data_IF_815127605916
#
_entry.id   IF_815127605916
#
_cell.length_a   1.000
_cell.length_b   1.000
_cell.length_c   1.000
_cell.angle_alpha   90.00
_cell.angle_beta   90.00
_cell.angle_gamma   90.00
#
_symmetry.space_group_name_H-M   'P 1'
#
loop_
_entity.id
_entity.type
_entity.pdbx_description
1 polymer ?
#
# COMPACT_ATOMS: atom_id res chain seq x y z
N UNK A 1 8.88 -20.96 29.88
CA UNK A 1 7.30 -21.47 30.07
C UNK A 1 6.42 -20.42 29.12
N UNK A 2 5.99 -20.47 28.14
CA UNK A 2 5.32 -18.70 27.28
C UNK A 2 4.07 -18.94 27.33
N UNK A 3 3.92 -17.94 27.88
CA UNK A 3 2.32 -17.11 28.23
C UNK A 3 1.24 -17.28 27.10
N UNK A 4 0.50 -18.25 26.82
CA UNK A 4 -0.28 -17.95 25.41
C UNK A 4 -1.10 -17.07 25.88
N UNK A 5 -1.02 -16.29 25.04
CA UNK A 5 -1.93 -15.50 24.63
C UNK A 5 -3.26 -15.58 24.38
N UNK A 6 -4.51 -15.85 24.61
CA UNK A 6 -5.44 -16.36 24.20
C UNK A 6 -6.15 -15.13 23.20
N UNK A 7 -6.08 -15.61 22.24
CA UNK A 7 -7.43 -14.45 21.15
C UNK A 7 -8.49 -14.25 21.53
N UNK A 8 -8.19 -12.89 21.67
CA UNK A 8 -9.73 -11.86 22.40
C UNK A 8 -10.69 -12.09 21.40
N UNK A 9 -12.01 -12.70 21.84
CA UNK A 9 -12.86 -13.22 20.13
C UNK A 9 -13.40 -11.56 20.04
N UNK A 10 -12.99 -10.82 18.81
CA UNK A 10 -13.18 -9.25 18.47
C UNK A 10 -14.08 -9.46 17.98
N UNK A 11 -15.54 -8.98 18.62
CA UNK A 11 -16.85 -8.80 17.98
C UNK A 11 -16.60 -8.40 16.32
N UNK A 12 -17.74 -8.39 15.18
CA UNK A 12 -17.27 -7.77 14.24
C UNK A 12 -17.82 -6.49 14.26
N UNK A 13 -17.12 -5.45 13.76
CA UNK A 13 -17.02 -4.10 13.36
C UNK A 13 -17.86 -3.44 13.08
N UNK A 14 -18.57 -3.76 11.84
CA UNK A 14 -19.58 -3.86 11.04
C UNK A 14 -20.62 -3.62 11.77
N UNK A 15 -20.80 -4.79 12.62
CA UNK A 15 -22.52 -5.28 13.31
C UNK A 15 -22.32 -4.10 14.82
N UNK A 16 -20.56 -4.01 15.38
CA UNK A 16 -21.14 -3.15 16.43
C UNK A 16 -20.80 -1.78 15.81
N UNK A 17 -21.01 -1.18 14.96
CA UNK A 17 -20.68 0.03 14.30
C UNK A 17 -22.29 0.48 14.11
N UNK A 18 -23.43 -0.88 13.37
CA UNK A 18 -25.08 -0.67 13.64
C UNK A 18 -25.22 -0.31 14.88
N UNK A 19 -24.74 -1.42 16.00
CA UNK A 19 -25.29 -1.17 17.27
C UNK A 19 -25.20 0.48 17.88
N UNK A 20 -23.95 0.61 17.41
CA UNK A 20 -23.89 1.99 18.10
C UNK A 20 -24.86 3.20 17.68
N UNK A 21 -24.77 3.17 16.00
CA UNK A 21 -25.59 4.16 15.48
C UNK A 21 -26.76 4.16 15.51
N UNK A 22 -27.54 2.84 16.07
CA UNK A 22 -28.95 2.67 16.43
C UNK A 22 -29.22 2.59 18.17
N UNK A 23 -28.36 3.20 19.01
CA UNK A 23 -28.33 3.76 20.23
C UNK A 23 -28.18 2.42 21.43
N UNK A 24 -28.24 1.08 20.72
CA UNK A 24 -28.18 -0.17 21.14
C UNK A 24 -26.59 -0.97 22.15
N UNK A 25 -25.99 0.13 21.94
CA UNK A 25 -24.34 -0.11 22.37
C UNK A 25 -23.70 1.29 22.85
N UNK A 26 -23.12 0.88 23.59
CA UNK A 26 -21.95 2.20 23.97
C UNK A 26 -20.52 1.42 23.31
N UNK A 27 -19.61 2.54 23.04
CA UNK A 27 -18.02 2.24 22.59
C UNK A 27 -16.95 1.59 23.10
N UNK A 28 -16.48 0.44 22.79
CA UNK A 28 -15.80 -0.64 23.62
C UNK A 28 -14.17 0.26 23.99
N UNK A 29 -14.28 0.89 25.26
CA UNK A 29 -12.85 1.14 25.81
C UNK A 29 -11.82 1.18 24.82
N UNK A 30 -11.21 -0.34 24.14
CA UNK A 30 -10.19 -0.83 23.79
C UNK A 30 -10.39 -0.21 22.23
N UNK A 31 -11.37 0.46 22.11
CA UNK A 31 -11.00 1.32 20.40
C UNK A 31 -11.05 3.21 20.67
N UNK A 32 -11.12 3.71 22.24
CA UNK A 32 -10.77 4.50 22.30
C UNK A 32 -9.44 4.65 22.54
N UNK A 33 -9.00 5.92 21.76
CA UNK A 33 -7.41 6.42 21.86
C UNK A 33 -7.48 7.92 22.71
N UNK A 34 -6.89 7.56 23.90
CA UNK A 34 -6.68 9.03 24.98
C UNK A 34 -6.10 9.80 23.93
N UNK A 35 -4.76 9.15 23.29
CA UNK A 35 -3.97 9.91 22.87
C UNK A 35 -4.54 11.06 21.59
N UNK A 36 -5.67 10.50 21.06
CA UNK A 36 -6.61 11.39 19.88
C UNK A 36 -7.00 12.58 20.75
N UNK A 37 -6.68 12.96 22.01
CA UNK A 37 -7.84 13.83 22.55
C UNK A 37 -6.40 15.05 22.95
N UNK A 38 -5.34 14.60 23.03
CA UNK A 38 -4.34 15.38 22.97
C UNK A 38 -3.57 15.58 21.53
N UNK A 39 -3.43 15.23 20.75
CA UNK A 39 -3.39 15.24 19.28
C UNK A 39 -4.15 16.79 18.84
N UNK A 40 -3.52 17.42 17.62
CA UNK A 40 -3.86 18.92 17.25
C UNK A 40 -4.52 18.03 16.33
N UNK A 41 -6.34 18.35 16.57
CA UNK A 41 -7.10 18.33 15.27
C UNK A 41 -6.59 18.35 13.96
N UNK A 42 -7.29 17.18 13.01
CA UNK A 42 -7.10 17.50 11.66
C UNK A 42 -7.45 18.39 11.15
N UNK A 43 -6.86 19.30 11.19
CA UNK A 43 -7.32 20.78 10.52
C UNK A 43 -7.49 20.40 9.19
N UNK A 44 -8.71 20.46 8.88
CA UNK A 44 -8.87 20.61 7.43
C UNK A 44 -8.39 21.41 6.74
N UNK A 45 -6.97 21.83 6.70
CA UNK A 45 -6.31 23.09 6.61
C UNK A 45 -5.87 22.63 4.85
N UNK A 46 -6.97 23.50 3.85
CA UNK A 46 -7.50 23.11 2.34
C UNK A 46 -6.01 23.95 1.96
N UNK A 47 -4.52 23.99 2.79
CA UNK A 47 -3.62 25.12 2.65
C UNK A 47 -2.39 24.17 2.27
N UNK A 48 -2.58 24.20 0.90
CA UNK A 48 -1.77 24.04 0.09
C UNK A 48 -0.86 22.24 0.26
N UNK A 49 -0.83 21.92 0.80
CA UNK A 49 0.07 20.51 1.49
C UNK A 49 -1.06 19.25 0.88
N UNK A 50 -0.96 19.54 -0.10
CA UNK A 50 -1.63 18.54 -1.73
C UNK A 50 -0.53 18.03 -1.90
N UNK A 51 -0.43 16.49 -1.95
CA UNK A 51 0.45 15.48 -1.83
C UNK A 51 0.94 15.60 -3.67
N UNK A 52 2.24 15.47 -3.60
CA UNK A 52 2.46 15.76 -5.21
C UNK A 52 2.02 14.44 -6.34
N UNK A 53 1.54 14.97 -7.25
CA UNK A 53 1.53 13.99 -8.17
C UNK A 53 2.21 13.41 -9.18
N UNK A 54 2.87 12.49 -9.30
CA UNK A 54 4.23 11.94 -10.18
C UNK A 54 3.63 11.31 -11.65
N UNK A 55 3.50 11.70 -12.60
CA UNK A 55 2.97 10.95 -14.18
C UNK A 55 4.01 10.11 -14.14
N UNK A 56 3.79 8.99 -14.71
CA UNK A 56 4.84 7.43 -14.59
C UNK A 56 4.83 7.79 -16.14
N UNK A 57 3.60 7.99 -16.96
CA UNK A 57 4.08 8.10 -18.47
C UNK A 57 5.13 8.73 -19.07
N UNK A 58 5.36 10.06 -18.27
CA UNK A 58 6.32 11.27 -18.80
C UNK A 58 7.71 10.45 -17.86
N UNK A 59 7.40 9.98 -16.96
CA UNK A 59 8.49 9.54 -16.37
C UNK A 59 9.48 8.34 -17.00
N UNK A 60 8.85 8.01 -17.69
CA UNK A 60 9.11 6.78 -18.85
C UNK A 60 9.56 6.97 -19.81
N UNK A 61 9.43 8.49 -20.50
CA UNK A 61 9.44 9.37 -21.90
C UNK A 61 10.74 9.90 -21.61
N UNK A 62 11.81 9.29 -22.35
CA UNK A 62 13.17 10.09 -21.83
C UNK A 62 13.56 11.43 -22.63
N UNK A 63 12.63 11.82 -23.55
CA UNK A 63 12.00 13.46 -23.73
C UNK A 63 11.78 14.09 -23.02
N UNK A 64 10.57 13.69 -21.82
CA UNK A 64 9.84 15.01 -21.01
C UNK A 64 10.06 14.39 -19.78
N UNK A 65 11.02 13.22 -19.35
CA UNK A 65 11.40 12.92 -18.12
C UNK A 65 11.92 13.82 -16.63
N UNK A 66 12.79 14.78 -17.47
CA UNK A 66 13.55 15.89 -16.66
C UNK A 66 12.68 16.45 -15.71
N UNK A 67 11.59 17.07 -16.08
CA UNK A 67 10.69 18.09 -14.75
C UNK A 67 9.96 16.99 -14.23
N UNK A 68 9.40 15.30 -14.18
CA UNK A 68 8.79 14.91 -13.55
C UNK A 68 10.08 14.22 -12.89
N UNK A 69 11.30 13.89 -12.71
CA UNK A 69 12.27 13.71 -12.26
C UNK A 69 12.53 14.39 -11.03
N UNK A 70 12.38 15.36 -11.58
CA UNK A 70 13.00 17.13 -10.32
C UNK A 70 11.48 17.07 -9.73
N UNK A 71 10.46 16.64 -9.81
CA UNK A 71 9.06 16.59 -8.84
C UNK A 71 9.42 15.62 -8.20
N UNK A 72 9.47 14.35 -8.84
CA UNK A 72 9.35 13.09 -7.89
C UNK A 72 10.85 12.88 -6.99
N UNK A 73 12.21 13.88 -7.06
CA UNK A 73 13.36 14.00 -6.12
C UNK A 73 12.33 14.99 -5.46
N UNK A 74 12.24 15.76 -5.31
CA UNK A 74 11.35 16.64 -4.91
C UNK A 74 10.38 15.96 -3.38
N UNK A 75 9.07 15.56 -4.36
CA UNK A 75 8.43 14.59 -3.33
C UNK A 75 9.10 13.56 -2.28
N UNK A 76 10.05 12.79 -2.44
CA UNK A 76 10.49 12.24 -1.69
C UNK A 76 11.52 12.50 -0.65
N UNK A 77 12.16 14.05 -1.09
CA UNK A 77 12.56 14.87 0.14
C UNK A 77 12.01 15.69 1.21
N UNK A 78 11.10 16.11 0.95
CA UNK A 78 9.88 16.99 1.67
C UNK A 78 8.64 15.98 2.09
N UNK A 79 8.29 15.36 1.42
CA UNK A 79 7.17 14.53 2.00
C UNK A 79 7.51 12.85 2.10
N UNK A 80 8.34 12.30 1.07
CA UNK A 80 8.92 10.88 1.21
C UNK A 80 7.12 10.20 0.98
N UNK A 81 6.16 10.47 0.38
CA UNK A 81 5.30 10.07 -0.26
C UNK A 81 5.11 10.79 -1.50
N UNK A 82 4.40 10.20 -2.40
CA UNK A 82 3.82 10.62 -3.49
C UNK A 82 2.34 9.95 -4.33
N UNK A 83 1.46 10.37 -4.69
CA UNK A 83 0.68 9.97 -6.03
C UNK A 83 0.77 9.25 -7.14
N UNK A 84 0.96 8.50 -7.42
CA UNK A 84 1.10 7.84 -9.20
C UNK A 84 -0.17 8.35 -10.01
N UNK A 85 0.43 9.08 -10.93
CA UNK A 85 -1.14 8.96 -11.61
C UNK A 85 -1.16 8.13 -12.71
N UNK A 86 -1.48 6.87 -12.41
CA UNK A 86 -1.84 5.85 -13.23
C UNK A 86 -3.59 5.96 -12.98
N UNK A 87 -3.94 5.83 -14.03
CA UNK A 87 -5.64 5.39 -14.38
C UNK A 87 -5.54 4.22 -13.68
N UNK A 88 -6.38 3.83 -12.15
CA UNK A 88 -6.71 2.48 -11.44
C UNK A 88 -7.70 2.40 -12.08
N UNK A 89 -8.14 1.18 -12.33
CA UNK A 89 -9.49 0.52 -12.10
C UNK A 89 -9.51 0.35 -10.54
N UNK A 90 -10.52 0.50 -10.35
CA UNK A 90 -11.03 0.06 -9.15
C UNK A 90 -11.50 -1.27 -8.84
N UNK A 91 -10.20 -1.65 -8.27
CA UNK A 91 -10.13 -3.20 -8.21
C UNK A 91 -9.40 -3.62 -6.52
N UNK A 92 -9.71 -4.41 -6.00
CA UNK A 92 -9.12 -5.09 -4.57
C UNK A 92 -7.86 -5.50 -4.73
N UNK A 93 -6.95 -5.15 -4.40
CA UNK A 93 -5.78 -5.16 -3.88
C UNK A 93 -5.08 -6.19 -3.64
N UNK A 94 -4.80 -7.21 -3.96
CA UNK A 94 -3.76 -8.28 -3.25
C UNK A 94 -2.08 -7.90 -3.58
N UNK A 95 -1.22 -7.49 -2.54
CA UNK A 95 -0.29 -7.50 -2.39
C UNK A 95 0.69 -8.38 -1.92
N UNK A 96 1.34 -9.13 -2.82
CA UNK A 96 2.39 -10.97 -2.57
C UNK A 96 3.73 -9.87 -3.09
N UNK A 97 4.59 -10.46 -2.34
CA UNK A 97 6.04 -10.15 -2.00
C UNK A 97 6.46 -11.26 -3.42
N UNK A 98 6.15 -11.14 -4.94
CA UNK A 98 6.93 -12.22 -5.82
C UNK A 98 8.56 -12.08 -5.66
N UNK A 99 9.31 -11.60 -5.39
CA UNK A 99 10.69 -11.66 -5.38
C UNK A 99 11.62 -11.32 -4.04
N UNK A 100 12.82 -12.08 -3.76
CA UNK A 100 13.47 -13.39 -4.19
C UNK A 100 12.69 -14.57 -3.82
N UNK A 101 12.18 -15.91 -5.39
CA UNK A 101 11.16 -16.73 -5.01
C UNK A 101 11.57 -17.59 -3.70
N UNK A 102 12.54 -17.56 -3.27
CA UNK A 102 12.97 -18.57 -1.81
C UNK A 102 12.50 -17.60 -1.01
N UNK A 103 12.11 -16.51 -0.61
CA UNK A 103 11.38 -15.45 0.10
C UNK A 103 9.83 -15.68 -0.12
N UNK A 104 9.08 -16.16 -1.03
CA UNK A 104 7.93 -16.37 -1.15
C UNK A 104 7.46 -17.31 -0.20
N UNK A 105 6.44 -16.89 0.40
CA UNK A 105 5.39 -17.62 1.46
C UNK A 105 4.22 -18.22 0.51
N UNK A 106 4.38 -19.00 -0.06
CA UNK A 106 3.36 -19.83 -0.49
C UNK A 106 1.71 -20.13 -0.03
N UNK A 107 2.06 -20.18 1.59
CA UNK A 107 0.97 -20.63 2.32
C UNK A 107 -0.11 -19.65 2.11
N UNK A 108 0.11 -18.40 1.68
CA UNK A 108 -1.05 -17.01 1.55
C UNK A 108 -1.45 -16.90 -0.47
N UNK A 109 -0.34 -17.77 -1.35
CA UNK A 109 -1.29 -17.80 -2.94
C UNK A 109 -2.55 -18.12 -2.42
N UNK A 110 -3.22 -17.46 -3.43
CA UNK A 110 -4.45 -17.99 -3.93
C UNK A 110 -4.35 -19.17 -4.94
N UNK A 111 -5.58 -20.08 -4.17
CA UNK A 111 -5.89 -21.53 -5.19
C UNK A 111 -5.96 -21.60 -6.14
N UNK A 112 -6.56 -20.46 -6.40
CA UNK A 112 -7.10 -20.32 -7.83
C UNK A 112 -7.04 -18.48 -8.12
N UNK A 113 -6.98 -18.38 -9.87
CA UNK A 113 -7.33 -19.53 -10.60
C UNK A 113 -6.08 -20.50 -10.51
N UNK A 114 -5.96 -21.50 -11.49
CA UNK A 114 -4.78 -22.20 -11.42
C UNK A 114 -3.45 -21.69 -12.14
N UNK A 115 -3.40 -20.78 -12.91
CA UNK A 115 -2.43 -20.03 -13.73
C UNK A 115 -2.25 -19.11 -13.18
N UNK A 116 -2.64 -18.92 -11.59
CA UNK A 116 -2.11 -17.63 -10.88
C UNK A 116 -0.54 -17.63 -10.66
N UNK A 117 -0.01 -18.80 -10.07
CA UNK A 117 1.23 -19.67 -10.22
C UNK A 117 2.32 -19.51 -11.25
N UNK A 118 1.68 -19.82 -12.09
CA UNK A 118 2.55 -19.97 -13.66
C UNK A 118 2.11 -18.39 -13.76
N UNK A 119 1.71 -17.14 -13.67
CA UNK A 119 1.53 -16.31 -14.79
C UNK A 119 2.61 -14.94 -13.31
N UNK A 120 2.91 -15.79 -11.83
CA UNK A 120 4.00 -14.44 -11.09
C UNK A 120 5.10 -15.53 -11.33
N UNK A 121 5.63 -16.79 -11.83
CA UNK A 121 6.39 -17.18 -12.18
C UNK A 121 6.96 -16.63 -13.22
N UNK A 122 6.42 -16.61 -14.57
CA UNK A 122 6.97 -16.16 -15.69
C UNK A 122 7.00 -14.77 -15.62
N UNK A 123 5.68 -14.09 -15.39
CA UNK A 123 6.16 -12.62 -15.26
C UNK A 123 7.16 -11.62 -14.02
N UNK A 124 7.18 -12.75 -12.88
CA UNK A 124 8.12 -12.05 -11.94
C UNK A 124 9.61 -12.78 -12.61
N UNK A 125 10.30 -13.53 -13.64
CA UNK A 125 10.96 -13.67 -13.77
C UNK A 125 11.49 -12.53 -15.48
N UNK A 126 9.94 -12.00 -15.99
CA UNK A 126 10.25 -11.41 -17.40
C UNK A 126 11.33 -9.83 -17.12
N UNK A 127 9.96 -9.34 -15.15
CA UNK A 127 10.69 -8.30 -14.90
C UNK A 127 12.53 -8.15 -14.57
N UNK A 128 12.95 -9.79 -14.05
CA UNK A 128 14.16 -10.06 -13.92
C UNK A 128 15.17 -9.42 -14.67
N UNK A 129 14.72 -9.96 -15.95
CA UNK A 129 15.84 -10.05 -17.16
C UNK A 129 15.68 -8.57 -17.28
N UNK A 130 14.66 -7.86 -17.28
CA UNK A 130 14.73 -6.51 -17.40
C UNK A 130 15.46 -5.54 -17.08
N UNK A 131 15.69 -5.60 -15.65
CA UNK A 131 16.44 -4.81 -14.24
C UNK A 131 17.66 -5.42 -14.25
N UNK A 132 17.89 -6.64 -14.88
CA UNK A 132 19.24 -6.98 -15.35
C UNK A 132 20.04 -6.21 -16.19
N UNK A 133 19.21 -5.91 -17.27
CA UNK A 133 19.70 -5.09 -18.22
C UNK A 133 20.07 -3.92 -17.99
N UNK A 134 18.82 -3.70 -17.25
CA UNK A 134 19.82 -2.24 -16.62
C UNK A 134 20.70 -2.10 -15.63
N UNK A 135 21.06 -2.73 -14.90
CA UNK A 135 22.11 -2.83 -13.75
C UNK A 135 23.34 -3.22 -15.12
N UNK A 136 23.44 -3.67 -16.20
CA UNK A 136 24.48 -3.96 -16.83
C UNK A 136 24.68 -3.05 -17.64
N UNK A 137 23.93 -1.87 -17.72
CA UNK A 137 23.87 -0.79 -18.79
C UNK A 137 24.39 0.40 -17.77
N UNK A 138 24.81 0.15 -16.44
CA UNK A 138 25.00 1.38 -15.43
C UNK A 138 26.45 0.92 -15.12
N UNK A 139 27.30 0.40 -16.17
CA UNK A 139 28.86 0.12 -15.82
C UNK A 139 29.60 0.38 -17.06
#
# INVERSE_FOLDING_TARGET
MASVIPSLSVPNVQELADAINSGTCEFPDRYIRPEAADSDPVVDNIGNDVLPIIDLERLRNPRRCKEERAKLDLACKEWGFFQADQKLDWEDMLLLATQPPTKRDMKYCPTGPPTFKLVMDTQGMSYRLQTSHWHLLEK
#
